data_IF_482653701853
#
_entry.id   IF_482653701853
#
_cell.length_a   1.000
_cell.length_b   1.000
_cell.length_c   1.000
_cell.angle_alpha   90.00
_cell.angle_beta   90.00
_cell.angle_gamma   90.00
#
_symmetry.space_group_name_H-M   'P 1'
#
loop_
_entity.id
_entity.type
_entity.pdbx_description
1 polymer ?
#
# COMPACT_ATOMS: atom_id res chain seq x y z
N UNK A 1 -6.26 67.97 52.65
CA UNK A 1 -5.64 66.67 52.71
C UNK A 1 -6.07 65.89 51.31
N UNK A 2 -5.29 65.32 50.73
CA UNK A 2 -5.47 64.74 49.19
C UNK A 2 -5.74 63.26 49.54
N UNK A 3 -6.75 62.70 49.56
CA UNK A 3 -6.55 61.00 49.36
C UNK A 3 -6.91 60.52 47.83
N UNK A 4 -5.77 59.93 47.27
CA UNK A 4 -5.84 59.25 46.19
C UNK A 4 -5.78 57.72 46.00
N UNK A 5 -7.48 57.94 45.15
CA UNK A 5 -8.03 56.57 44.97
C UNK A 5 -6.75 56.03 44.10
N UNK A 6 -6.56 55.19 44.16
CA UNK A 6 -5.94 53.49 43.26
C UNK A 6 -7.16 52.89 42.64
N UNK A 7 -7.13 52.65 41.20
CA UNK A 7 -7.95 52.33 40.58
C UNK A 7 -7.71 51.14 40.18
N UNK A 8 -7.44 49.76 40.66
CA UNK A 8 -6.94 48.68 40.65
C UNK A 8 -7.71 48.05 38.96
N UNK A 9 -7.14 48.33 38.17
CA UNK A 9 -7.54 47.35 36.76
C UNK A 9 -7.33 46.21 36.83
N UNK A 10 -8.24 45.39 37.19
CA UNK A 10 -8.35 43.74 37.10
C UNK A 10 -8.27 43.54 35.58
N UNK A 11 -7.78 43.16 35.00
CA UNK A 11 -7.30 42.38 33.41
C UNK A 11 -7.39 40.74 33.35
N UNK A 12 -8.76 40.56 33.72
CA UNK A 12 -9.16 39.08 33.75
C UNK A 12 -8.66 38.44 32.18
N UNK A 13 -7.65 37.69 32.06
CA UNK A 13 -7.17 36.91 30.95
C UNK A 13 -7.60 36.18 31.04
N UNK A 14 -8.84 35.88 30.03
CA UNK A 14 -9.50 35.17 29.56
C UNK A 14 -8.70 33.74 28.71
N UNK A 15 -7.73 32.98 29.08
CA UNK A 15 -7.51 31.76 28.54
C UNK A 15 -8.30 30.64 28.12
N UNK A 16 -8.20 31.25 26.49
CA UNK A 16 -9.39 30.17 25.89
C UNK A 16 -8.59 29.11 25.44
N UNK A 17 -8.63 28.08 26.26
CA UNK A 17 -7.90 26.60 25.88
C UNK A 17 -8.78 25.84 24.97
N UNK A 18 -8.22 26.30 23.73
CA UNK A 18 -8.56 25.61 22.66
C UNK A 18 -7.94 24.04 22.52
N UNK A 19 -8.73 23.42 23.47
CA UNK A 19 -8.59 22.01 22.82
C UNK A 19 -8.80 21.62 21.78
N UNK A 20 -7.69 22.10 20.87
CA UNK A 20 -7.65 21.10 19.04
C UNK A 20 -7.15 19.83 19.83
N UNK A 21 -8.15 18.74 19.73
CA UNK A 21 -7.76 17.36 19.60
C UNK A 21 -7.47 17.25 17.93
N UNK A 22 -5.76 17.17 17.79
CA UNK A 22 -5.41 16.70 17.12
C UNK A 22 -5.65 15.19 16.74
N UNK A 23 -6.24 14.46 15.94
CA UNK A 23 -6.51 13.27 16.09
C UNK A 23 -4.96 13.36 15.43
N UNK A 24 -4.29 12.39 15.87
CA UNK A 24 -2.93 11.95 15.31
C UNK A 24 -3.36 10.83 14.36
N UNK A 25 -3.60 11.15 13.43
CA UNK A 25 -4.09 10.47 12.19
C UNK A 25 -2.58 9.34 12.14
N UNK A 26 -2.34 8.54 12.50
CA UNK A 26 -0.85 7.45 12.26
C UNK A 26 -0.49 7.16 11.17
N UNK A 27 0.68 7.80 10.41
CA UNK A 27 1.29 8.30 9.37
C UNK A 27 1.03 6.73 8.03
N UNK A 28 1.33 5.76 9.47
CA UNK A 28 0.68 4.16 8.64
C UNK A 28 -0.71 4.12 8.34
N UNK A 29 -1.94 4.57 8.91
CA UNK A 29 -3.38 4.90 8.36
C UNK A 29 -3.22 5.53 6.96
N UNK A 30 -2.42 6.56 6.77
CA UNK A 30 -2.69 7.47 5.40
C UNK A 30 -1.52 6.69 4.65
N UNK A 31 -0.71 6.25 4.85
CA UNK A 31 0.09 5.34 4.00
C UNK A 31 -0.80 4.01 3.22
N UNK A 32 -1.42 3.62 3.88
CA UNK A 32 -2.00 2.43 3.05
C UNK A 32 -3.54 2.91 2.70
N UNK A 33 -4.03 4.54 2.65
CA UNK A 33 -5.49 4.59 2.06
C UNK A 33 -4.17 5.20 0.64
N UNK A 34 -3.49 5.46 -0.32
CA UNK A 34 -2.87 5.38 -1.53
C UNK A 34 -2.21 3.77 -2.07
N UNK A 35 -2.95 3.72 -3.38
CA UNK A 35 -2.61 2.66 -3.74
C UNK A 35 -1.41 2.04 -3.90
N UNK A 36 -0.28 3.18 -4.71
CA UNK A 36 0.94 3.01 -4.84
C UNK A 36 1.54 2.47 -3.66
N UNK A 37 1.43 2.99 -2.07
CA UNK A 37 2.19 2.21 -1.30
C UNK A 37 1.66 0.78 -0.73
N UNK A 38 0.93 0.43 -1.04
CA UNK A 38 0.32 -0.86 -1.11
C UNK A 38 1.00 -1.46 -1.92
N UNK A 39 1.32 -0.83 -3.23
CA UNK A 39 1.98 -1.67 -4.60
C UNK A 39 3.54 -2.09 -4.49
N UNK A 40 4.17 -0.72 -3.45
CA UNK A 40 5.86 -0.78 -3.13
C UNK A 40 5.58 -1.60 -2.14
N UNK A 41 4.74 -1.96 -1.14
CA UNK A 41 4.93 -2.90 0.15
C UNK A 41 5.12 -4.48 -0.51
N UNK A 42 4.07 -4.14 -1.79
CA UNK A 42 3.72 -6.04 -2.21
C UNK A 42 5.34 -6.21 -2.92
N UNK A 43 5.57 -4.97 -4.16
CA UNK A 43 6.69 -4.90 -4.81
C UNK A 43 8.11 -5.49 -3.77
N UNK A 44 7.88 -4.91 -2.82
CA UNK A 44 9.19 -4.65 -1.75
C UNK A 44 9.19 -6.49 -1.22
N UNK A 45 7.90 -7.05 -1.37
CA UNK A 45 7.55 -8.61 -0.32
C UNK A 45 8.26 -9.33 -1.63
N UNK A 46 8.18 -8.78 -2.87
CA UNK A 46 8.53 -10.01 -3.87
C UNK A 46 10.21 -9.80 -4.18
N UNK A 47 11.05 -8.53 -3.57
CA UNK A 47 12.19 -8.28 -3.41
C UNK A 47 12.85 -9.21 -2.94
N UNK A 48 12.19 -9.34 -1.75
CA UNK A 48 13.16 -10.63 -0.24
C UNK A 48 12.62 -11.42 -0.10
N UNK A 49 11.44 -12.46 -1.18
CA UNK A 49 11.20 -13.85 -1.12
C UNK A 49 11.91 -14.04 -0.14
N UNK A 50 12.75 -14.73 -0.93
CA UNK A 50 13.99 -15.71 -0.50
C UNK A 50 14.46 -15.06 0.42
N UNK A 51 14.65 -14.26 1.11
CA UNK A 51 14.74 -14.08 2.50
C UNK A 51 14.05 -13.95 3.86
N UNK A 52 12.97 -13.90 3.42
CA UNK A 52 11.45 -14.35 4.49
C UNK A 52 10.46 -14.97 3.55
N UNK A 53 9.97 -15.81 3.36
CA UNK A 53 9.49 -16.48 1.70
C UNK A 53 7.60 -16.21 2.72
N UNK A 54 7.71 -16.83 4.05
CA UNK A 54 6.49 -16.71 4.80
C UNK A 54 6.11 -14.87 5.01
N UNK A 55 6.34 -14.31 5.77
CA UNK A 55 6.21 -12.84 6.14
C UNK A 55 5.85 -12.18 4.23
N UNK A 56 6.97 -12.33 3.22
CA UNK A 56 6.89 -11.95 2.33
C UNK A 56 5.13 -12.62 1.69
N UNK A 57 4.88 -13.69 1.42
CA UNK A 57 3.62 -14.43 1.40
C UNK A 57 2.50 -13.54 1.90
N UNK A 58 2.75 -13.49 3.29
CA UNK A 58 1.96 -13.08 3.82
C UNK A 58 1.06 -11.66 3.78
N UNK A 59 2.42 -10.91 3.35
CA UNK A 59 2.21 -9.24 3.00
C UNK A 59 1.37 -9.27 1.63
N UNK A 60 1.83 -10.14 0.48
CA UNK A 60 1.27 -10.01 -0.88
C UNK A 60 -0.30 -10.95 -1.09
N UNK A 61 -0.53 -11.88 0.43
CA UNK A 61 -1.76 -12.34 0.08
C UNK A 61 -2.73 -11.73 1.17
N UNK A 62 -2.30 -10.90 2.43
CA UNK A 62 -2.88 -10.26 2.63
C UNK A 62 -3.76 -8.59 1.89
N UNK A 63 -2.84 -8.35 0.93
CA UNK A 63 -3.56 -7.47 -0.36
C UNK A 63 -4.29 -7.95 -1.03
N UNK A 64 -4.46 -9.35 -1.31
CA UNK A 64 -5.11 -10.10 -2.43
C UNK A 64 -6.75 -9.94 -2.07
N UNK A 65 -7.44 -9.33 -2.60
CA UNK A 65 -8.94 -9.04 -2.87
C UNK A 65 -9.83 -10.25 -2.65
N UNK A 66 -11.01 -10.64 -2.18
CA UNK A 66 -11.79 -11.71 -1.80
C UNK A 66 -11.87 -12.34 -2.69
N UNK A 67 -12.67 -11.98 -4.20
CA UNK A 67 -12.62 -12.75 -5.13
C UNK A 67 -11.60 -13.32 -5.89
N UNK A 68 -10.02 -12.58 -6.13
CA UNK A 68 -9.26 -13.36 -6.34
C UNK A 68 -8.74 -14.00 -5.48
N UNK A 69 -8.82 -14.10 -3.83
CA UNK A 69 -8.37 -15.65 -3.09
C UNK A 69 -9.25 -16.21 -3.48
N UNK A 70 -10.65 -16.27 -3.69
CA UNK A 70 -11.76 -17.15 -4.41
C UNK A 70 -10.99 -17.64 -5.56
N UNK A 71 -10.66 -17.34 -6.60
CA UNK A 71 -10.53 -18.21 -7.42
C UNK A 71 -8.77 -18.76 -7.79
N UNK A 72 -7.77 -18.01 -6.76
CA UNK A 72 -6.54 -18.62 -6.68
C UNK A 72 -6.53 -19.86 -5.82
N UNK A 73 -7.84 -19.98 -5.07
CA UNK A 73 -7.58 -20.56 -3.76
C UNK A 73 -6.90 -20.54 -2.38
N UNK A 74 -6.92 -21.46 -1.72
CA UNK A 74 -6.39 -21.04 -0.22
C UNK A 74 -4.94 -21.14 -0.26
N UNK A 75 -3.98 -20.19 0.19
CA UNK A 75 -2.64 -19.56 0.81
C UNK A 75 -1.84 -20.40 0.33
N UNK A 76 -2.14 -21.71 0.53
CA UNK A 76 -1.03 -23.00 -0.37
C UNK A 76 -0.91 -23.07 -1.37
N UNK A 77 -2.22 -22.54 -2.52
CA UNK A 77 -2.17 -23.05 -3.52
C UNK A 77 -1.86 -21.61 -4.37
N UNK A 78 -2.34 -20.23 -3.64
CA UNK A 78 -1.30 -19.22 -4.08
C UNK A 78 0.13 -19.51 -4.08
N UNK A 79 0.90 -19.75 -2.72
CA UNK A 79 2.23 -19.82 -2.63
C UNK A 79 2.83 -20.95 -3.74
N UNK A 80 1.93 -21.97 -4.44
CA UNK A 80 2.44 -22.63 -5.46
C UNK A 80 2.79 -22.02 -7.02
N UNK A 81 1.61 -21.15 -7.31
CA UNK A 81 1.29 -20.42 -7.91
C UNK A 81 2.38 -19.70 -8.47
N UNK A 82 2.74 -18.86 -7.18
CA UNK A 82 4.04 -18.08 -7.21
C UNK A 82 5.40 -18.54 -7.52
N UNK A 83 5.54 -19.72 -7.10
CA UNK A 83 6.99 -20.42 -7.14
C UNK A 83 6.59 -21.10 -8.30
N UNK A 84 5.75 -21.15 -9.65
CA UNK A 84 5.54 -21.95 -10.26
C UNK A 84 5.83 -20.78 -11.62
N UNK A 85 5.94 -21.71 -13.20
CA UNK A 85 6.21 -20.86 -14.56
C UNK A 85 4.79 -20.64 -14.23
N UNK A 86 4.35 -18.58 -14.95
CA UNK A 86 5.65 -17.58 -14.91
C UNK A 86 6.01 -16.50 -14.23
N UNK A 87 5.10 -17.14 -12.82
CA UNK A 87 5.35 -15.86 -11.44
C UNK A 87 6.37 -16.12 -11.09
N UNK A 88 7.43 -17.20 -11.15
CA UNK A 88 8.62 -17.07 -10.18
C UNK A 88 9.54 -16.49 -10.51
N UNK A 89 9.48 -16.28 -12.15
CA UNK A 89 10.63 -15.24 -12.86
C UNK A 89 10.64 -13.93 -12.43
N UNK A 90 9.87 -13.08 -11.24
CA UNK A 90 9.95 -11.89 -10.37
C UNK A 90 9.86 -12.18 -9.17
N UNK A 91 9.83 -13.43 -8.78
CA UNK A 91 10.22 -13.18 -7.14
C UNK A 91 11.95 -13.23 -6.84
N UNK A 92 12.30 -12.54 -6.07
CA UNK A 92 13.81 -12.11 -5.95
C UNK A 92 14.09 -10.91 -7.01
N UNK A 93 13.11 -9.70 -7.32
CA UNK A 93 13.51 -9.19 -8.22
C UNK A 93 14.43 -7.87 -7.43
N UNK A 94 15.43 -7.65 -8.56
CA UNK A 94 16.62 -6.71 -8.11
C UNK A 94 15.70 -5.00 -8.24
N UNK A 95 14.82 -4.77 -9.24
CA UNK A 95 14.39 -3.21 -9.46
C UNK A 95 13.32 -3.25 -9.72
N UNK A 96 12.54 -2.75 -9.82
CA UNK A 96 10.94 -2.19 -10.44
C UNK A 96 11.12 -0.81 -10.42
N UNK A 97 9.65 -0.67 -11.66
CA UNK A 97 9.30 0.87 -11.17
C UNK A 97 8.37 0.55 -12.11
N UNK A 98 6.84 1.41 -11.48
CA UNK A 98 5.42 1.67 -12.20
C UNK A 98 5.29 2.79 -12.59
N UNK A 99 3.95 2.87 -13.28
CA UNK A 99 3.32 4.14 -13.55
C UNK A 99 1.78 3.40 -13.57
N UNK A 100 1.20 4.41 -12.69
CA UNK A 100 -0.65 4.52 -12.98
C UNK A 100 -0.79 4.71 -14.40
N UNK A 101 -1.50 4.00 -15.28
CA UNK A 101 -1.76 4.22 -16.27
C UNK A 101 -3.76 4.48 -16.53
N UNK A 102 -4.33 3.83 -15.36
CA UNK A 102 -5.33 4.32 -15.14
C UNK A 102 -5.97 4.55 -13.38
N UNK A 103 -6.79 5.33 -13.34
CA UNK A 103 -7.21 5.80 -11.78
C UNK A 103 -8.94 6.41 -11.97
N UNK A 104 -9.78 5.68 -11.00
CA UNK A 104 -10.71 6.70 -10.84
C UNK A 104 -11.18 5.98 -9.51
N UNK A 105 -12.10 6.24 -8.92
CA UNK A 105 -12.44 6.54 -7.48
C UNK A 105 -12.52 4.95 -6.59
N UNK A 106 -12.47 3.71 -7.53
CA UNK A 106 -12.70 2.68 -7.23
C UNK A 106 -12.12 1.62 -7.67
N UNK A 107 -10.85 1.97 -8.92
CA UNK A 107 -10.25 1.22 -9.27
C UNK A 107 -8.37 1.88 -9.95
N UNK A 108 -7.63 1.53 -9.34
CA UNK A 108 -6.15 1.93 -9.96
C UNK A 108 -5.63 0.52 -11.01
N UNK A 109 -4.84 1.42 -11.94
CA UNK A 109 -4.21 0.42 -12.78
C UNK A 109 -2.33 0.43 -12.88
N UNK A 110 -1.42 -0.50 -12.15
CA UNK A 110 -0.63 -0.05 -13.09
C UNK A 110 0.24 -1.27 -13.91
N UNK A 111 1.23 -0.42 -14.86
CA UNK A 111 2.66 -0.65 -15.60
C UNK A 111 3.50 -1.18 -15.13
N UNK A 112 4.02 -2.17 -14.42
CA UNK A 112 5.14 -2.26 -13.92
C UNK A 112 5.95 -3.22 -14.47
N UNK A 113 7.47 -2.11 -14.72
CA UNK A 113 8.38 -2.95 -15.17
C UNK A 113 9.36 -3.23 -14.34
N UNK A 114 9.79 -4.68 -14.23
CA UNK A 114 10.62 -5.60 -13.31
C UNK A 114 12.05 -5.53 -13.55
N UNK A 115 13.31 -5.43 -13.53
CA UNK A 115 14.58 -6.23 -13.38
C UNK A 115 14.32 -7.72 -12.07
N UNK A 116 14.51 -8.68 -13.21
CA UNK A 116 14.74 -9.67 -12.25
C UNK A 116 15.78 -10.14 -11.87
N UNK A 117 15.71 -11.58 -11.33
CA UNK A 117 17.29 -12.01 -10.54
C UNK A 117 18.14 -12.43 -11.41
N UNK A 118 17.47 -12.71 -12.82
CA UNK A 118 18.53 -13.18 -13.96
C UNK A 118 18.86 -11.86 -14.96
N UNK A 119 18.71 -10.71 -14.47
CA UNK A 119 18.76 -9.98 -15.50
C UNK A 119 17.77 -9.66 -16.96
N UNK A 120 16.84 -10.37 -16.16
CA UNK A 120 15.92 -10.22 -17.57
C UNK A 120 15.09 -9.33 -17.07
N UNK A 121 13.84 -8.29 -18.48
CA UNK A 121 13.25 -7.76 -17.89
C UNK A 121 11.63 -8.00 -17.80
N UNK A 122 10.22 -8.43 -17.10
CA UNK A 122 9.41 -8.26 -17.21
C UNK A 122 8.03 -7.26 -17.07
N UNK A 123 7.12 -7.31 -17.67
CA UNK A 123 5.99 -6.19 -17.24
C UNK A 123 5.34 -7.12 -16.74
N UNK A 124 4.50 -6.03 -15.77
CA UNK A 124 3.22 -6.87 -15.18
C UNK A 124 2.08 -5.80 -15.43
N UNK A 125 0.93 -5.74 -15.63
CA UNK A 125 -0.09 -4.87 -15.01
C UNK A 125 -0.68 -5.50 -14.12
N UNK A 126 -1.03 -4.41 -12.73
CA UNK A 126 -1.50 -4.45 -11.39
C UNK A 126 -2.53 -3.85 -11.59
N UNK A 127 -3.54 -4.62 -11.00
CA UNK A 127 -4.90 -3.75 -10.85
C UNK A 127 -5.50 -3.97 -9.60
N UNK A 128 -5.39 -2.70 -8.70
CA UNK A 128 -6.30 -2.61 -7.57
C UNK A 128 -7.65 -2.30 -7.77
N UNK A 129 -8.58 -2.95 -6.75
CA UNK A 129 -10.09 -1.94 -5.83
C UNK A 129 -9.86 -1.72 -4.98
N UNK A 130 -10.88 -0.54 -4.75
CA UNK A 130 -10.95 0.26 -3.77
C UNK A 130 -12.31 -0.51 -2.51
N UNK A 131 -11.85 -1.25 -1.95
CA UNK A 131 -13.41 -2.09 -1.46
C UNK A 131 -13.23 -2.54 0.30
N UNK A 132 -13.78 -2.50 1.12
CA UNK A 132 -13.82 -2.91 1.91
C UNK A 132 -12.84 -3.96 2.60
N UNK A 133 -11.92 -3.39 3.61
CA UNK A 133 -10.98 -4.07 4.10
C UNK A 133 -11.63 -5.58 5.15
N UNK A 134 -10.44 -6.40 4.50
CA UNK A 134 -10.70 -7.92 5.31
C UNK A 134 -10.77 -8.30 6.73
N UNK A 135 -9.83 -7.21 7.31
CA UNK A 135 -9.33 -7.58 8.55
C UNK A 135 -10.59 -6.23 9.02
N UNK A 136 -11.06 -5.48 8.62
CA UNK A 136 -11.63 -4.36 9.07
C UNK A 136 -13.04 -3.96 8.17
N UNK A 137 -13.90 -4.52 8.11
CA UNK A 137 -14.85 -4.41 7.10
C UNK A 137 -15.55 -2.58 7.40
N UNK A 138 -14.98 -1.90 8.30
CA UNK A 138 -15.41 -0.51 8.30
C UNK A 138 -14.71 0.48 7.68
N UNK A 139 -13.45 -0.03 7.22
CA UNK A 139 -12.87 0.58 6.40
C UNK A 139 -12.80 0.08 4.90
N UNK A 140 -12.04 0.80 3.94
CA UNK A 140 -11.73 0.72 2.71
C UNK A 140 -10.65 0.63 2.42
N UNK A 141 -10.22 0.15 1.59
CA UNK A 141 -8.48 0.00 1.23
C UNK A 141 -8.09 -1.04 -0.28
N UNK A 142 -6.97 -0.33 -0.18
CA UNK A 142 -6.95 -1.21 -2.21
C UNK A 142 -6.13 -2.62 -2.11
N UNK A 143 -7.11 -3.32 -2.83
CA UNK A 143 -7.16 -4.88 -2.35
C UNK A 143 -6.63 -5.27 -3.83
N UNK A 144 -5.62 -5.97 -4.47
CA UNK A 144 -4.67 -6.97 -5.48
C UNK A 144 -5.87 -7.61 -5.91
N UNK A 145 -7.15 -7.21 -7.09
CA UNK A 145 -8.27 -7.64 -7.73
C UNK A 145 -7.53 -8.45 -9.01
N UNK A 146 -6.54 -7.67 -9.54
CA UNK A 146 -6.11 -8.75 -11.16
C UNK A 146 -4.53 -8.35 -11.06
N UNK A 147 -3.73 -9.48 -11.52
CA UNK A 147 -2.21 -9.13 -12.08
C UNK A 147 -2.33 -10.07 -13.21
N UNK A 148 -1.38 -9.78 -14.20
CA UNK A 148 -1.06 -10.17 -15.39
C UNK A 148 0.00 -10.92 -15.32
N UNK A 149 0.12 -12.46 -15.87
CA UNK A 149 1.22 -13.33 -16.17
C UNK A 149 2.33 -12.25 -16.62
N UNK A 150 3.74 -12.42 -15.89
CA UNK A 150 4.83 -11.83 -16.47
C UNK A 150 5.14 -12.15 -17.63
N UNK A 151 4.88 -11.02 -18.67
CA UNK A 151 5.53 -11.19 -20.01
C UNK A 151 7.34 -10.62 -19.86
N UNK A 152 7.82 -11.11 -21.03
CA UNK A 152 9.18 -10.51 -21.11
C UNK A 152 8.97 -9.58 -22.29
N UNK A 153 9.89 -8.48 -21.83
CA UNK A 153 9.81 -7.15 -22.36
C UNK A 153 11.39 -6.83 -22.91
N UNK A 154 12.00 -6.61 -23.64
CA UNK A 154 13.09 -5.90 -24.30
C UNK A 154 13.27 -5.29 -24.00
N UNK A 155 13.97 -4.31 -22.60
CA UNK A 155 14.57 -2.96 -22.99
C UNK A 155 14.98 -2.36 -24.10
N UNK A 156 14.33 -1.22 -24.60
CA UNK A 156 15.01 -0.74 -26.10
C UNK A 156 16.12 0.04 -25.52
N UNK A 157 17.67 -0.27 -25.48
CA UNK A 157 19.16 0.20 -25.75
C UNK A 157 18.74 1.56 -26.39
#
# INVERSE_FOLDING_TARGET
MLVKKYLILFLVLVFCNNNISSQETTTSDLDLQQSENVLTQILDSYKTYSSDPEEALDTIWGFAHPSNKEITGPKENFEKMLLSEPYNAILDLKEYSFTKTVETEDSNHYEIKILAKNNSYFEVIWVFQFDECPDNPKENCWLTIAVTAPSYYESGV
#
